data_IF_380807115133
#
_entry.id   IF_380807115133
#
_cell.length_a   1.000
_cell.length_b   1.000
_cell.length_c   1.000
_cell.angle_alpha   90.00
_cell.angle_beta   90.00
_cell.angle_gamma   90.00
#
_symmetry.space_group_name_H-M   'P 1'
#
loop_
_entity.id
_entity.type
_entity.pdbx_description
1 polymer ?
#
# COMPACT_ATOMS: atom_id res chain seq x y z
N UNK A 1 -11.58 -21.87 8.25
CA UNK A 1 -10.48 -22.00 7.26
C UNK A 1 -9.69 -20.50 7.43
N UNK A 2 -8.88 -19.68 7.97
CA UNK A 2 -8.33 -18.96 6.89
C UNK A 2 -7.05 -18.53 6.27
N UNK A 3 -6.89 -17.99 5.06
CA UNK A 3 -5.63 -18.17 4.44
C UNK A 3 -4.73 -17.53 5.44
N UNK A 4 -3.63 -18.43 5.35
CA UNK A 4 -1.99 -18.08 5.90
C UNK A 4 -1.32 -16.95 6.08
N UNK A 5 -1.77 -15.75 4.95
CA UNK A 5 -1.18 -14.22 4.93
C UNK A 5 -2.21 -13.27 5.52
N UNK A 6 -3.72 -13.64 6.26
CA UNK A 6 -4.38 -12.92 6.75
C UNK A 6 -4.06 -13.06 8.54
N UNK A 7 -3.43 -14.43 8.87
CA UNK A 7 -3.17 -14.49 9.66
C UNK A 7 -2.23 -13.96 10.38
N UNK A 8 -0.79 -13.64 9.37
CA UNK A 8 0.42 -13.04 8.87
C UNK A 8 -0.28 -11.41 9.08
N UNK A 9 -0.93 -10.52 9.08
CA UNK A 9 -1.96 -9.51 9.11
C UNK A 9 -1.70 -8.77 7.98
N UNK A 10 -0.96 -9.61 6.67
CA UNK A 10 -1.15 -8.83 5.47
C UNK A 10 -2.72 -8.79 5.21
N UNK A 11 -2.82 -7.57 4.07
CA UNK A 11 -3.73 -7.14 3.58
C UNK A 11 -3.59 -7.80 2.23
N UNK A 12 -5.00 -7.90 1.58
CA UNK A 12 -4.94 -8.53 0.02
C UNK A 12 -4.18 -8.04 -0.82
N UNK A 13 -3.90 -6.22 -1.12
CA UNK A 13 -3.79 -5.17 -1.79
C UNK A 13 -1.97 -6.03 -1.65
N UNK A 14 -1.44 -6.30 -0.43
CA UNK A 14 -0.15 -6.30 -0.09
C UNK A 14 0.66 -7.63 -0.21
N UNK A 15 -0.88 -8.96 -0.03
CA UNK A 15 -0.38 -10.06 -0.68
C UNK A 15 -0.14 -10.32 -2.02
N UNK A 16 -1.17 -9.18 -2.72
CA UNK A 16 -1.14 -9.49 -4.49
C UNK A 16 0.69 -8.99 -5.13
N UNK A 17 0.53 -7.51 -4.59
CA UNK A 17 1.97 -6.89 -4.97
C UNK A 17 2.63 -7.85 -4.69
N UNK A 18 3.22 -8.35 -3.45
CA UNK A 18 4.24 -9.72 -3.20
C UNK A 18 4.73 -10.52 -4.37
N UNK A 19 3.47 -11.01 -4.30
CA UNK A 19 3.28 -12.18 -5.48
C UNK A 19 3.25 -11.77 -7.33
N UNK A 20 2.83 -10.46 -7.30
CA UNK A 20 3.26 -9.88 -8.44
C UNK A 20 5.09 -9.61 -8.46
N UNK A 21 5.81 -9.13 -7.86
CA UNK A 21 6.84 -8.81 -7.66
C UNK A 21 7.58 -10.45 -7.70
N UNK A 22 7.33 -11.40 -7.17
CA UNK A 22 7.61 -12.80 -7.56
C UNK A 22 8.02 -13.31 -8.93
N UNK A 23 6.55 -13.04 -9.94
CA UNK A 23 6.46 -13.11 -10.66
C UNK A 23 7.60 -12.29 -11.66
N UNK A 24 7.74 -11.05 -11.45
CA UNK A 24 8.32 -10.12 -12.28
C UNK A 24 10.21 -10.79 -12.07
N UNK A 25 10.60 -11.30 -10.96
CA UNK A 25 11.65 -11.82 -10.67
C UNK A 25 11.88 -12.96 -11.64
N UNK A 26 11.03 -13.81 -12.01
CA UNK A 26 11.14 -15.01 -12.88
C UNK A 26 11.04 -14.65 -14.43
N UNK A 27 10.46 -13.40 -14.65
CA UNK A 27 10.45 -13.17 -16.19
C UNK A 27 11.97 -13.31 -16.75
N UNK A 28 12.18 -13.46 -18.61
CA UNK A 28 13.19 -13.02 -19.10
C UNK A 28 13.82 -11.99 -19.20
N UNK A 29 15.16 -11.89 -19.03
CA UNK A 29 15.83 -10.89 -19.10
C UNK A 29 15.51 -9.76 -19.70
N UNK A 30 14.92 -10.03 -20.96
CA UNK A 30 14.42 -9.00 -22.24
C UNK A 30 13.45 -8.23 -22.03
N UNK A 31 12.38 -8.80 -20.92
CA UNK A 31 11.26 -8.05 -20.46
C UNK A 31 11.13 -7.83 -18.68
N UNK A 32 12.15 -8.44 -18.27
CA UNK A 32 12.26 -7.67 -16.63
C UNK A 32 12.52 -6.36 -16.55
N UNK A 33 13.59 -6.17 -17.02
CA UNK A 33 13.76 -4.42 -17.28
C UNK A 33 12.18 -3.36 -17.16
N UNK A 34 11.70 -3.60 -17.83
CA UNK A 34 10.32 -2.64 -18.01
C UNK A 34 9.05 -3.19 -16.91
N UNK A 35 9.43 -4.63 -16.55
CA UNK A 35 8.40 -4.69 -15.78
C UNK A 35 8.69 -4.25 -14.25
N UNK A 36 10.08 -4.44 -14.02
CA UNK A 36 10.82 -3.83 -12.47
C UNK A 36 10.65 -2.45 -12.86
N UNK A 37 10.67 -1.49 -13.81
CA UNK A 37 10.46 -0.05 -13.94
C UNK A 37 9.13 0.61 -13.90
N UNK A 38 8.10 -0.28 -14.20
CA UNK A 38 6.59 -0.28 -13.70
C UNK A 38 6.29 -0.37 -12.47
N UNK A 39 7.40 -1.06 -11.44
CA UNK A 39 6.54 -1.79 -10.28
C UNK A 39 6.94 -0.55 -9.43
N UNK A 40 8.07 0.60 -9.69
CA UNK A 40 8.36 1.17 -8.89
C UNK A 40 7.55 2.15 -8.57
N UNK A 41 7.31 2.34 -7.03
CA UNK A 41 6.21 3.34 -6.51
C UNK A 41 6.93 4.15 -5.62
N UNK A 42 7.22 5.84 -5.94
CA UNK A 42 8.00 6.69 -4.72
C UNK A 42 6.93 7.78 -4.36
N UNK A 43 6.10 6.88 -3.07
CA UNK A 43 5.32 7.58 -2.17
C UNK A 43 5.77 7.98 -1.00
N UNK A 44 5.83 9.09 -0.69
CA UNK A 44 6.10 9.65 0.71
C UNK A 44 5.02 9.72 1.30
N UNK A 45 4.68 8.77 2.28
CA UNK A 45 3.59 9.37 2.87
C UNK A 45 3.65 10.03 4.75
N UNK A 46 3.27 11.08 4.31
CA UNK A 46 3.39 12.27 5.17
C UNK A 46 1.99 12.12 6.38
N UNK A 47 2.10 11.79 7.24
CA UNK A 47 1.65 12.05 8.34
C UNK A 47 1.73 12.76 8.75
N UNK A 48 -0.55 13.82 8.71
CA UNK A 48 -0.71 15.30 8.82
C UNK A 48 -0.25 15.51 10.72
N UNK A 49 0.14 16.81 10.83
CA UNK A 49 0.26 17.35 11.94
C UNK A 49 -1.26 17.38 12.71
N UNK A 50 -1.18 16.37 13.54
CA UNK A 50 -2.03 16.46 14.35
C UNK A 50 -2.82 17.78 15.11
N UNK A 51 -1.95 18.72 15.05
CA UNK A 51 -2.65 20.47 15.33
C UNK A 51 -3.63 20.72 14.09
N UNK A 52 -3.00 20.71 13.13
CA UNK A 52 -3.61 20.69 11.76
C UNK A 52 -5.09 20.34 11.44
N UNK A 53 -5.11 18.69 12.24
CA UNK A 53 -6.44 18.34 12.60
C UNK A 53 -7.63 18.42 13.37
N UNK A 54 -7.03 19.28 14.46
CA UNK A 54 -7.79 19.62 15.65
C UNK A 54 -8.54 21.26 15.05
N UNK A 55 -8.09 21.99 14.07
CA UNK A 55 -8.18 22.93 13.55
C UNK A 55 -9.71 23.06 12.30
N UNK A 56 -9.74 21.85 11.79
CA UNK A 56 -10.78 21.23 10.54
C UNK A 56 -11.86 20.42 11.28
N UNK A 57 -11.55 20.33 12.55
CA UNK A 57 -12.90 19.51 13.39
C UNK A 57 -14.10 20.28 14.23
N UNK A 58 -13.78 21.68 13.57
CA UNK A 58 -15.02 22.87 14.58
C UNK A 58 -16.08 21.99 14.47
N UNK A 59 -16.92 21.52 13.28
CA UNK A 59 -18.13 21.52 12.68
C UNK A 59 -18.57 20.17 13.20
N UNK A 60 -18.10 19.14 13.91
CA UNK A 60 -19.07 18.06 14.25
C UNK A 60 -19.59 17.70 15.91
N UNK A 61 -19.12 18.47 16.53
CA UNK A 61 -19.89 18.60 17.67
C UNK A 61 -21.57 19.24 17.55
N UNK A 62 -22.04 20.15 16.66
CA UNK A 62 -22.91 20.88 16.76
C UNK A 62 -24.35 20.18 16.19
N UNK A 63 -24.14 18.97 15.83
CA UNK A 63 -24.99 18.00 15.24
C UNK A 63 -25.68 16.46 15.73
N UNK A 64 -25.56 17.02 17.44
CA UNK A 64 -26.16 15.96 18.54
C UNK A 64 -26.28 16.43 19.62
#
# INVERSE_FOLDING_TARGET
MVAYWRQAGLSYIRFSAICANAVRAALKPQFKTEAVRAAEANVKVLKPKEELLKLFRPSLHLFV
#
